data_IF_482373546446
#
_entry.id   IF_482373546446
#
_cell.length_a   1.000
_cell.length_b   1.000
_cell.length_c   1.000
_cell.angle_alpha   90.00
_cell.angle_beta   90.00
_cell.angle_gamma   90.00
#
_symmetry.space_group_name_H-M   'P 1'
#
loop_
_entity.id
_entity.type
_entity.pdbx_description
1 polymer ?
#
# COMPACT_ATOMS: atom_id res chain seq x y z
N UNK A 1 13.43 -4.63 4.50
CA UNK A 1 12.70 -5.06 4.85
C UNK A 1 12.73 -5.73 6.05
N UNK A 2 11.69 -5.97 6.90
CA UNK A 2 11.42 -6.24 7.98
C UNK A 2 11.33 -8.01 8.49
N UNK A 3 11.99 -8.33 9.59
CA UNK A 3 11.35 -9.89 9.81
C UNK A 3 10.43 -10.11 11.29
N UNK A 4 9.64 -10.29 11.12
CA UNK A 4 8.48 -10.57 12.27
C UNK A 4 9.68 -11.65 13.22
N UNK A 5 9.76 -11.23 15.09
CA UNK A 5 9.86 -12.03 15.41
C UNK A 5 8.61 -13.25 15.34
N UNK A 6 9.09 -14.46 16.44
CA UNK A 6 7.74 -15.38 16.78
C UNK A 6 6.71 -15.03 17.19
N UNK A 7 6.51 -14.25 17.90
CA UNK A 7 5.44 -13.88 18.08
C UNK A 7 4.74 -12.13 17.56
N UNK A 8 5.62 -12.05 15.91
CA UNK A 8 4.98 -11.04 15.11
C UNK A 8 5.38 -9.55 15.70
N UNK A 9 6.18 -9.37 16.58
CA UNK A 9 7.54 -8.33 17.77
C UNK A 9 7.97 -7.71 16.10
N UNK A 10 7.59 -6.79 15.94
CA UNK A 10 8.41 -6.20 15.24
C UNK A 10 9.47 -5.12 15.62
N UNK A 11 10.97 -5.73 15.86
CA UNK A 11 11.65 -4.55 16.56
C UNK A 11 11.24 -3.24 16.13
N UNK A 12 11.03 -2.33 17.24
CA UNK A 12 10.59 -1.24 16.93
C UNK A 12 11.57 -0.50 15.81
N UNK A 13 11.27 -0.16 15.06
CA UNK A 13 12.36 0.62 13.88
C UNK A 13 13.32 1.35 14.84
N UNK A 14 14.53 1.60 14.79
CA UNK A 14 15.42 2.39 15.94
C UNK A 14 14.99 3.83 15.02
N UNK A 15 14.69 4.19 14.30
CA UNK A 15 14.20 5.01 13.90
C UNK A 15 13.25 6.16 14.29
N UNK A 16 12.20 5.34 14.45
CA UNK A 16 11.12 5.92 15.11
C UNK A 16 11.14 6.27 16.76
N UNK A 17 11.90 5.33 17.58
CA UNK A 17 12.38 5.68 18.50
C UNK A 17 12.64 6.88 18.99
N UNK A 18 13.89 7.78 17.66
CA UNK A 18 14.71 9.07 17.41
C UNK A 18 13.61 9.98 17.69
N UNK A 19 12.15 10.05 16.85
CA UNK A 19 11.14 10.74 16.93
C UNK A 19 10.02 10.74 18.11
N UNK A 20 10.19 10.00 19.01
CA UNK A 20 9.34 9.55 20.42
C UNK A 20 8.29 10.93 20.57
N UNK A 21 8.95 12.37 20.63
CA UNK A 21 8.54 13.34 21.46
C UNK A 21 7.25 14.18 20.44
N UNK A 22 7.32 13.25 19.43
CA UNK A 22 6.53 13.82 18.10
C UNK A 22 5.23 13.43 18.66
N UNK A 23 3.92 14.28 19.23
CA UNK A 23 2.38 14.31 19.49
C UNK A 23 2.13 13.29 18.01
N UNK A 24 1.43 12.20 18.71
CA UNK A 24 0.78 11.26 17.69
C UNK A 24 1.57 10.23 17.26
N UNK A 25 2.87 9.99 18.17
CA UNK A 25 3.81 9.17 17.51
C UNK A 25 3.59 7.55 18.01
N UNK A 26 3.25 7.62 19.62
CA UNK A 26 2.81 6.20 20.12
C UNK A 26 1.66 5.50 19.07
N UNK A 27 0.53 6.43 19.36
CA UNK A 27 -0.26 5.78 18.07
C UNK A 27 -0.18 5.16 16.97
N UNK A 28 1.03 6.50 16.38
CA UNK A 28 1.42 5.63 14.33
C UNK A 28 2.41 4.87 14.67
N UNK A 29 3.14 4.45 15.35
CA UNK A 29 4.05 3.50 15.94
C UNK A 29 3.01 2.29 16.15
N UNK A 30 2.23 1.92 17.33
CA UNK A 30 1.30 0.58 17.22
C UNK A 30 0.72 0.36 15.69
N UNK A 31 -0.12 1.46 15.33
CA UNK A 31 -0.82 1.25 14.25
C UNK A 31 0.24 0.34 13.27
N UNK A 32 0.83 0.95 12.65
CA UNK A 32 2.38 0.63 12.02
C UNK A 32 2.30 -1.01 12.27
N UNK A 33 2.75 -1.10 13.70
CA UNK A 33 3.35 -2.97 14.03
C UNK A 33 2.09 -3.06 14.10
N UNK A 34 0.80 -2.81 14.73
CA UNK A 34 -0.43 -4.00 14.33
C UNK A 34 -0.45 -4.02 13.41
N UNK A 35 -0.79 -3.30 12.23
CA UNK A 35 -0.35 -3.33 10.52
C UNK A 35 0.18 -4.87 10.36
N UNK A 36 1.61 -4.29 10.37
CA UNK A 36 2.99 -5.50 10.29
C UNK A 36 2.02 -7.15 10.69
N UNK A 37 1.95 -7.04 12.10
CA UNK A 37 1.37 -8.41 12.63
C UNK A 37 0.35 -8.73 11.56
N UNK A 38 -0.88 -7.72 11.49
CA UNK A 38 -1.69 -8.61 10.67
C UNK A 38 -1.85 -9.34 9.52
N UNK A 39 -0.99 -8.28 8.82
CA UNK A 39 -0.36 -8.45 7.52
C UNK A 39 0.28 -10.10 7.05
N UNK A 40 1.26 -10.25 8.17
CA UNK A 40 2.46 -11.18 8.24
C UNK A 40 1.70 -12.35 8.79
N UNK A 41 0.21 -12.46 9.46
CA UNK A 41 -0.65 -13.27 10.08
C UNK A 41 -1.06 -14.26 8.86
N UNK A 42 -1.68 -12.94 8.10
CA UNK A 42 -2.72 -13.25 7.21
C UNK A 42 -2.38 -14.37 6.23
N UNK A 43 -0.78 -13.63 5.63
CA UNK A 43 -0.21 -14.38 4.80
C UNK A 43 1.04 -15.58 5.05
N UNK A 44 1.41 -15.44 6.33
CA UNK A 44 2.25 -16.31 6.61
C UNK A 44 3.50 -16.07 6.28
N UNK A 45 3.91 -14.39 6.51
CA UNK A 45 4.98 -14.28 5.69
C UNK A 45 6.15 -14.15 6.88
N UNK A 46 6.97 -14.89 6.25
CA UNK A 46 8.47 -14.95 6.87
C UNK A 46 9.39 -13.63 7.21
N UNK A 47 9.20 -12.81 5.79
CA UNK A 47 9.67 -11.57 5.29
C UNK A 47 8.74 -10.58 4.81
N UNK A 48 8.33 -9.17 5.51
CA UNK A 48 7.44 -8.38 4.58
C UNK A 48 8.45 -7.15 4.46
N UNK A 49 7.96 -6.49 3.01
CA UNK A 49 8.70 -5.12 2.27
C UNK A 49 7.91 -3.91 2.87
N UNK A 50 7.96 -3.57 3.81
CA UNK A 50 7.63 -2.51 4.67
C UNK A 50 8.33 -1.22 3.67
N UNK A 51 7.35 0.07 3.35
CA UNK A 51 7.88 0.89 3.06
C UNK A 51 7.18 2.25 3.45
N UNK A 52 7.38 3.13 4.09
CA UNK A 52 6.83 4.57 5.25
C UNK A 52 7.64 5.81 3.71
N UNK A 53 6.11 6.02 3.33
CA UNK A 53 6.83 7.33 1.98
C UNK A 53 6.01 8.81 2.49
N UNK A 54 6.67 9.70 2.02
CA UNK A 54 6.02 10.89 1.74
C UNK A 54 6.11 11.34 0.41
N UNK A 55 5.37 11.65 -0.09
CA UNK A 55 4.85 11.53 -1.72
C UNK A 55 4.55 13.00 -1.91
N UNK A 56 5.11 14.10 -2.73
CA UNK A 56 4.93 15.33 -3.40
C UNK A 56 4.47 14.89 -4.70
N UNK A 57 4.51 13.92 -5.78
CA UNK A 57 4.45 13.06 -6.79
C UNK A 57 3.74 11.67 -6.85
N UNK A 58 2.92 11.53 -7.91
CA UNK A 58 2.31 10.43 -8.07
C UNK A 58 3.60 9.23 -8.28
N UNK A 59 3.98 8.61 -7.65
CA UNK A 59 4.61 7.11 -8.12
C UNK A 59 4.42 5.95 -9.30
N UNK A 60 3.22 5.64 -9.39
CA UNK A 60 2.24 5.09 -10.46
C UNK A 60 0.83 5.75 -11.39
N UNK A 61 1.29 7.08 -11.72
CA UNK A 61 0.40 7.64 -12.13
C UNK A 61 -0.64 7.52 -13.16
N UNK A 62 -0.63 5.97 -13.43
CA UNK A 62 -1.30 5.81 -14.52
C UNK A 62 -1.89 3.99 -13.65
N UNK A 63 -3.17 3.72 -14.04
CA UNK A 63 -3.50 2.41 -13.80
C UNK A 63 -2.84 1.20 -14.29
N UNK A 64 -2.52 0.46 -13.41
CA UNK A 64 -1.79 -0.58 -13.26
C UNK A 64 -2.17 -1.98 -12.82
N UNK A 65 -1.48 -2.97 -12.93
CA UNK A 65 -1.68 -4.23 -11.92
C UNK A 65 -0.15 -4.59 -11.43
N UNK A 66 -0.23 -4.97 -9.67
CA UNK A 66 1.61 -5.43 -9.47
C UNK A 66 1.60 -6.80 -9.79
N UNK A 67 3.26 -6.90 -10.24
CA UNK A 67 3.50 -8.13 -9.80
C UNK A 67 4.14 -8.90 -9.16
N UNK A 68 3.03 -8.81 -7.64
CA UNK A 68 3.12 -9.37 -6.44
C UNK A 68 2.57 -9.94 -5.67
N UNK A 69 2.72 -11.12 -5.34
CA UNK A 69 1.45 -11.81 -4.48
C UNK A 69 -0.13 -10.74 -3.52
N UNK A 70 0.68 -10.13 -2.57
CA UNK A 70 -0.52 -9.21 -1.88
C UNK A 70 0.16 -7.96 -1.64
N UNK A 71 -0.26 -6.98 -1.46
CA UNK A 71 0.22 -5.87 -0.68
C UNK A 71 -0.69 -5.49 -0.12
N UNK A 72 -0.56 -4.51 1.17
CA UNK A 72 -0.97 -4.26 1.95
C UNK A 72 -0.93 -2.64 1.52
N UNK A 73 -1.87 -1.59 1.53
CA UNK A 73 -1.65 0.19 1.11
C UNK A 73 -2.93 0.91 1.93
N UNK A 74 -2.39 1.90 2.86
CA UNK A 74 -2.88 2.70 3.56
C UNK A 74 -1.87 3.88 3.44
N UNK A 75 -2.99 4.88 2.86
CA UNK A 75 -2.68 6.46 3.24
C UNK A 75 -3.20 6.85 4.66
N UNK A 76 -1.48 7.58 5.68
CA UNK A 76 -2.06 8.40 7.10
C UNK A 76 -2.45 9.57 6.78
N UNK A 77 -2.01 10.74 5.68
CA UNK A 77 -2.59 11.64 5.45
C UNK A 77 -2.31 11.84 3.68
N UNK A 78 -3.50 13.19 3.24
CA UNK A 78 -3.30 13.15 1.93
C UNK A 78 -4.24 12.06 1.32
N UNK A 79 -4.59 12.40 -0.18
CA UNK A 79 -4.95 11.86 -0.89
C UNK A 79 -4.52 9.97 -1.16
N UNK A 80 -5.72 9.19 -1.08
CA UNK A 80 -5.48 7.70 -0.88
C UNK A 80 -5.23 7.20 -2.30
N UNK A 81 -4.96 6.45 -2.23
CA UNK A 81 -4.82 5.41 -3.67
C UNK A 81 -6.07 5.56 -4.23
N UNK A 82 -5.97 5.54 -5.43
CA UNK A 82 -6.86 4.94 -6.57
C UNK A 82 -7.49 3.56 -6.99
N UNK A 83 -8.33 2.98 -7.03
CA UNK A 83 -8.71 1.62 -8.04
C UNK A 83 -9.71 1.34 -8.94
N UNK A 84 -9.79 -0.02 -9.44
CA UNK A 84 -10.62 -0.36 -10.08
C UNK A 84 -11.89 -1.22 -9.90
N UNK A 85 -12.74 -1.61 -10.25
CA UNK A 85 -13.38 -2.99 -10.44
C UNK A 85 -12.90 -3.34 -11.90
N UNK A 86 -12.83 -5.00 -11.82
CA UNK A 86 -12.54 -5.40 -13.00
C UNK A 86 -13.42 -4.88 -14.03
N UNK A 87 -12.78 -5.16 -15.39
CA UNK A 87 -13.64 -4.70 -16.79
C UNK A 87 -13.70 -3.31 -16.53
N UNK A 88 -13.15 -2.14 -15.74
CA UNK A 88 -13.35 -0.59 -15.86
C UNK A 88 -12.22 -0.60 -16.47
N UNK A 89 -11.38 -0.71 -17.12
CA UNK A 89 -10.73 -0.55 -18.56
C UNK A 89 -10.22 -2.35 -18.98
N UNK A 90 -10.12 -2.56 -20.43
CA UNK A 90 -9.37 -3.50 -21.12
C UNK A 90 -7.96 -3.65 -20.61
N UNK A 91 -7.79 -4.82 -20.05
CA UNK A 91 -6.35 -5.15 -19.49
C UNK A 91 -5.08 -4.75 -20.35
N UNK A 92 -5.44 -5.24 -21.61
CA UNK A 92 -4.26 -4.58 -22.37
C UNK A 92 -3.94 -3.38 -22.95
N UNK A 93 -4.77 -2.22 -22.40
CA UNK A 93 -4.75 -1.15 -22.48
C UNK A 93 -4.39 -0.18 -21.03
N UNK A 94 -4.12 -1.01 -19.84
CA UNK A 94 -3.21 -0.60 -18.83
C UNK A 94 -2.53 0.21 -19.44
N UNK A 95 -1.98 1.18 -18.50
CA UNK A 95 -1.16 2.31 -18.58
C UNK A 95 -1.11 3.40 -20.05
N UNK A 96 -2.40 2.90 -20.80
CA UNK A 96 -2.92 4.05 -21.54
C UNK A 96 -3.33 5.52 -21.14
N UNK A 97 -2.64 6.48 -21.41
CA UNK A 97 -3.10 8.36 -20.87
C UNK A 97 -4.61 8.36 -21.36
N UNK A 98 -4.57 7.55 -22.88
CA UNK A 98 -5.81 7.90 -23.39
C UNK A 98 -7.05 7.52 -23.01
N UNK A 99 -6.66 6.51 -22.27
CA UNK A 99 -8.14 5.66 -21.71
C UNK A 99 -8.86 6.62 -20.53
N UNK A 100 -9.44 6.91 -20.55
CA UNK A 100 -10.63 7.43 -19.44
C UNK A 100 -10.83 6.56 -18.44
N UNK A 101 -11.02 5.83 -17.53
CA UNK A 101 -11.56 5.15 -16.84
C UNK A 101 -13.04 5.62 -16.33
N UNK A 102 -14.35 5.04 -15.81
CA UNK A 102 -14.78 5.33 -15.46
C UNK A 102 -15.18 4.07 -13.85
N UNK A 103 -15.76 4.64 -12.87
CA UNK A 103 -16.13 4.32 -11.87
C UNK A 103 -14.90 4.35 -10.94
N UNK A 104 -13.78 5.37 -10.58
CA UNK A 104 -12.32 5.23 -10.03
C UNK A 104 -13.20 5.36 -8.58
N UNK A 105 -12.50 4.65 -7.99
CA UNK A 105 -12.82 4.45 -6.50
C UNK A 105 -11.30 4.83 -5.68
N UNK A 106 -11.52 5.34 -4.68
CA UNK A 106 -10.78 6.14 -3.79
C UNK A 106 -10.62 5.62 -2.18
N UNK A 107 -9.51 5.08 -1.88
CA UNK A 107 -9.45 5.60 -0.18
C UNK A 107 -9.63 6.40 0.44
N UNK A 108 -10.00 6.41 1.61
CA UNK A 108 -10.12 7.12 2.38
C UNK A 108 -8.72 7.56 3.51
N UNK A 109 -7.95 8.57 4.05
CA UNK A 109 -7.27 8.41 4.73
C UNK A 109 -7.46 7.46 6.08
N UNK A 110 -6.32 6.85 6.56
CA UNK A 110 -6.55 5.67 7.16
C UNK A 110 -7.17 4.47 6.82
N UNK A 111 -7.88 4.37 5.56
CA UNK A 111 -8.10 3.01 5.36
C UNK A 111 -6.96 1.86 4.66
N UNK A 112 -7.13 1.16 5.19
CA UNK A 112 -6.64 -0.18 5.07
C UNK A 112 -7.17 -1.40 3.77
N UNK A 113 -6.21 -1.07 2.42
CA UNK A 113 -6.72 -2.28 1.48
C UNK A 113 -5.77 -3.15 1.43
N UNK A 114 -5.98 -4.27 0.77
CA UNK A 114 -5.33 -5.45 0.48
C UNK A 114 -5.25 -5.63 -1.17
N UNK A 115 -4.38 -5.29 -1.61
CA UNK A 115 -4.23 -5.48 -3.11
C UNK A 115 -3.62 -6.73 -3.49
N UNK A 116 -4.70 -7.36 -4.29
CA UNK A 116 -3.75 -8.91 -4.44
C UNK A 116 -3.30 -8.53 -6.11
N UNK A 117 -2.42 -9.21 -6.23
CA UNK A 117 -1.58 -8.41 -7.53
C UNK A 117 -1.45 -10.22 -8.58
N UNK A 118 -0.90 -9.95 -9.42
CA UNK A 118 -0.79 -11.50 -10.31
C UNK A 118 -0.01 -12.10 -9.95
N UNK A 119 0.88 -12.54 -9.12
CA UNK A 119 1.74 -13.69 -8.74
C UNK A 119 0.45 -14.07 -7.54
N UNK A 120 -0.39 -13.97 -6.91
CA UNK A 120 -1.15 -14.61 -6.27
C UNK A 120 -1.69 -15.98 -6.88
N UNK A 121 -1.28 -17.44 -6.59
CA UNK A 121 -1.74 -18.30 -7.20
C UNK A 121 -3.15 -18.14 -7.48
N UNK A 122 -3.51 -18.48 -8.61
CA UNK A 122 -4.93 -18.47 -9.02
C UNK A 122 -5.84 -17.23 -9.38
N UNK A 123 -4.59 -16.06 -9.36
CA UNK A 123 -4.95 -14.40 -9.51
C UNK A 123 -4.56 -14.01 -11.10
N UNK A 124 -3.70 -15.25 -11.81
CA UNK A 124 -3.08 -13.95 -13.13
C UNK A 124 -3.57 -13.81 -13.74
N UNK A 125 -3.68 -12.70 -14.39
CA UNK A 125 -4.36 -11.75 -15.34
C UNK A 125 -5.68 -10.65 -14.75
N UNK A 126 -5.81 -11.46 -12.91
CA UNK A 126 -6.74 -10.85 -12.85
C UNK A 126 -6.20 -9.42 -11.57
N UNK A 127 -5.28 -9.06 -11.43
CA UNK A 127 -4.81 -8.65 -10.59
C UNK A 127 -5.62 -6.88 -10.49
N UNK A 128 -5.35 -6.35 -9.24
CA UNK A 128 -6.25 -5.35 -8.42
C UNK A 128 -5.28 -4.33 -9.66
N UNK A 129 -6.39 -3.49 -10.05
CA UNK A 129 -6.37 -2.31 -11.23
C UNK A 129 -6.15 -0.98 -10.37
N UNK A 130 -5.07 -0.27 -9.97
CA UNK A 130 -4.82 0.87 -9.01
C UNK A 130 -3.66 1.38 -9.99
N UNK A 131 -3.21 2.94 -9.01
CA UNK A 131 -3.05 3.88 -9.27
C UNK A 131 -2.88 4.79 -8.14
N UNK A 132 -1.37 5.64 -8.44
CA UNK A 132 -1.42 6.33 -7.19
C UNK A 132 -1.81 7.36 -7.87
N UNK A 133 -2.69 8.41 -7.00
CA UNK A 133 -2.81 9.44 -7.46
C UNK A 133 -2.18 10.85 -7.53
N UNK A 134 -2.19 12.01 -8.15
CA UNK A 134 -1.09 12.97 -8.11
C UNK A 134 -2.11 14.00 -6.49
N UNK A 135 -1.03 14.76 -6.13
CA UNK A 135 -1.23 14.98 -5.11
C UNK A 135 -1.95 16.61 -5.26
N UNK A 136 -2.57 17.37 -4.71
CA UNK A 136 -2.74 18.43 -5.25
C UNK A 136 -1.39 19.69 -4.92
N UNK A 137 -1.33 20.76 -5.95
CA UNK A 137 -0.43 21.63 -5.50
C UNK A 137 0.17 22.17 -4.17
N UNK A 138 1.57 21.63 -3.43
CA UNK A 138 1.80 21.77 -2.27
C UNK A 138 1.07 21.14 -1.14
N UNK A 139 0.23 19.97 -1.35
CA UNK A 139 0.35 18.79 -0.84
C UNK A 139 0.58 17.51 -1.11
N UNK A 140 1.20 16.66 0.48
CA UNK A 140 1.88 15.82 0.33
C UNK A 140 0.80 14.98 0.93
N UNK A 141 1.47 13.35 0.61
CA UNK A 141 0.49 12.06 0.81
C UNK A 141 1.75 11.25 1.80
N UNK A 142 1.51 10.77 3.18
CA UNK A 142 2.08 10.27 3.87
C UNK A 142 1.46 8.57 3.83
N UNK A 143 1.79 7.49 3.15
CA UNK A 143 1.77 6.02 2.60
C UNK A 143 2.53 5.19 2.92
N UNK A 144 1.55 3.87 3.63
CA UNK A 144 2.39 3.10 3.87
C UNK A 144 1.74 1.41 3.20
N UNK A 145 2.93 0.81 2.25
CA UNK A 145 2.74 0.10 1.92
C UNK A 145 3.67 -1.36 2.34
N UNK A 146 2.79 -2.23 2.46
CA UNK A 146 3.47 -3.72 2.85
C UNK A 146 3.74 -5.08 2.56
N UNK A 147 4.84 -5.55 1.32
CA UNK A 147 4.89 -6.61 1.03
C UNK A 147 5.15 -7.56 1.34
N UNK A 148 4.77 -8.86 0.89
CA UNK A 148 4.61 -9.92 0.83
C UNK A 148 6.12 -10.73 0.16
N UNK A 149 6.84 -11.00 0.57
CA UNK A 149 8.38 -11.69 0.15
C UNK A 149 8.13 -12.93 0.03
N UNK A 150 7.57 -13.20 -0.84
CA UNK A 150 7.57 -15.27 -0.64
C UNK A 150 9.38 -14.69 -2.05
#
# INVERSE_FOLDING_TARGET
TIEPDANGGVETLALATAYRDIAGHAGFVADVAWLVRAFSSLVEARRIGLRLRILDKAMCPRFHVDHVPLRLITTYAGVGSEWLREHAIPRHRLGDPTVAPQGIERLLAGEVALFKGERWEGNEGAGIIHRSPQAAPGERRLILTLDWLA
#
